data_IF_760803084142
#
_entry.id   IF_760803084142
#
_cell.length_a   1.000
_cell.length_b   1.000
_cell.length_c   1.000
_cell.angle_alpha   90.00
_cell.angle_beta   90.00
_cell.angle_gamma   90.00
#
_symmetry.space_group_name_H-M   'P 1'
#
loop_
_entity.id
_entity.type
_entity.pdbx_description
1 polymer ?
#
# COMPACT_ATOMS: atom_id res chain seq x y z
N UNK A 1 -6.43 -15.05 7.61
CA UNK A 1 -6.19 -15.50 8.98
C UNK A 1 -5.05 -15.35 9.47
N UNK A 2 -4.38 -14.16 10.08
CA UNK A 2 -3.38 -13.60 10.74
C UNK A 2 -3.74 -12.85 12.68
N UNK A 3 -5.11 -12.63 12.39
CA UNK A 3 -5.08 -11.63 13.60
C UNK A 3 -4.84 -12.74 14.73
N UNK A 4 -5.04 -13.58 14.73
CA UNK A 4 -4.59 -15.31 16.35
C UNK A 4 -3.14 -14.29 16.30
N UNK A 5 -2.29 -14.70 15.53
CA UNK A 5 -0.78 -14.87 15.31
C UNK A 5 -0.58 -13.34 15.96
N UNK A 6 -1.04 -12.42 15.04
CA UNK A 6 -1.09 -10.99 15.79
C UNK A 6 -1.25 -10.64 17.62
N UNK A 7 -2.59 -11.02 17.99
CA UNK A 7 -2.91 -11.58 19.32
C UNK A 7 -1.58 -12.27 19.84
N UNK A 8 -0.88 -13.32 19.67
CA UNK A 8 -0.54 -13.93 20.18
C UNK A 8 0.91 -13.36 20.40
N UNK A 9 1.59 -12.73 19.80
CA UNK A 9 2.81 -12.02 19.34
C UNK A 9 2.62 -10.49 20.41
N UNK A 10 1.06 -9.82 20.78
CA UNK A 10 1.09 -8.62 20.65
C UNK A 10 1.26 -7.26 19.50
N UNK A 11 0.75 -8.22 18.74
CA UNK A 11 0.90 -7.16 17.20
C UNK A 11 -0.41 -6.54 16.71
N UNK A 12 -0.24 -5.24 16.18
CA UNK A 12 -1.49 -4.89 15.56
C UNK A 12 -1.13 -4.93 14.50
N UNK A 13 -2.63 -5.45 13.77
CA UNK A 13 -2.92 -6.11 12.69
C UNK A 13 -3.62 -5.10 11.53
N UNK A 14 -2.97 -4.41 10.82
CA UNK A 14 -3.72 -3.32 9.76
C UNK A 14 -4.51 -3.92 8.31
N UNK A 15 -5.37 -3.39 7.77
CA UNK A 15 -5.98 -4.14 6.93
C UNK A 15 -6.38 -3.12 5.78
N UNK A 16 -5.51 -3.15 4.78
CA UNK A 16 -5.99 -2.31 3.66
C UNK A 16 -7.06 -2.85 2.74
N UNK A 17 -7.20 -1.69 1.97
CA UNK A 17 -8.65 -2.10 0.61
C UNK A 17 -7.57 -3.06 -0.01
N UNK A 18 -8.18 -4.31 -1.00
CA UNK A 18 -8.29 -5.39 -1.49
C UNK A 18 -7.55 -4.59 -2.98
N UNK A 19 -8.29 -3.43 -2.78
CA UNK A 19 -8.48 -3.15 -4.49
C UNK A 19 -7.29 -2.03 -4.49
N UNK A 20 -6.42 -2.15 -3.74
CA UNK A 20 -5.88 -0.93 -3.64
C UNK A 20 -4.42 -0.99 -4.42
N UNK A 21 -4.35 -0.03 -5.29
CA UNK A 21 -3.34 -0.85 -6.91
C UNK A 21 -1.77 -0.82 -6.46
N UNK A 22 -1.50 -1.76 -5.45
CA UNK A 22 -0.09 -1.43 -4.48
C UNK A 22 1.27 -1.89 -5.25
N UNK A 23 0.56 -2.34 -6.99
CA UNK A 23 2.00 -3.02 -7.73
C UNK A 23 2.09 -1.99 -8.99
N UNK A 24 0.79 -1.08 -8.96
CA UNK A 24 1.13 -0.35 -9.66
C UNK A 24 1.07 1.26 -9.93
N UNK A 25 0.94 1.28 -8.90
CA UNK A 25 1.35 3.00 -8.08
C UNK A 25 2.92 2.37 -8.08
N UNK A 26 3.51 3.54 -8.18
CA UNK A 26 5.20 3.84 -7.96
C UNK A 26 5.43 4.27 -6.79
N UNK A 27 6.25 3.49 -5.97
CA UNK A 27 6.55 3.31 -5.05
C UNK A 27 7.15 5.23 -4.46
N UNK A 28 7.80 5.80 -5.31
CA UNK A 28 8.62 7.23 -5.35
C UNK A 28 8.07 8.27 -5.54
N UNK A 29 7.00 8.35 -6.47
CA UNK A 29 6.01 9.22 -6.93
C UNK A 29 4.61 9.44 -7.02
N UNK A 30 3.92 8.37 -6.48
CA UNK A 30 2.48 7.72 -6.57
C UNK A 30 2.10 7.77 -8.22
N UNK A 31 2.84 8.15 -9.01
CA UNK A 31 2.68 7.74 -10.91
C UNK A 31 1.76 6.14 -10.71
N UNK A 32 0.75 6.47 -11.38
CA UNK A 32 -0.50 4.74 -11.38
C UNK A 32 -0.59 4.59 -12.48
N UNK A 33 -0.42 3.51 -13.12
CA UNK A 33 0.20 2.76 -14.13
C UNK A 33 -1.26 1.91 -14.11
N UNK A 34 -2.21 1.86 -15.45
CA UNK A 34 -3.22 1.00 -16.02
C UNK A 34 -2.81 -0.76 -16.11
N UNK A 35 -4.13 -1.22 -16.25
CA UNK A 35 -3.77 -2.70 -16.38
C UNK A 35 -2.84 -2.86 -17.46
N UNK A 36 -3.11 -2.36 -18.63
CA UNK A 36 -2.79 -3.10 -20.13
C UNK A 36 -0.91 -2.35 -19.69
N UNK A 37 -0.76 -1.38 -19.20
CA UNK A 37 0.83 -0.86 -18.81
C UNK A 37 1.58 -1.81 -18.15
N UNK A 38 1.11 -2.19 -17.04
CA UNK A 38 1.75 -3.05 -16.10
C UNK A 38 0.74 -4.73 -15.90
N UNK A 39 1.19 -5.44 -17.41
CA UNK A 39 0.36 -6.74 -17.15
C UNK A 39 1.53 -7.79 -16.14
N UNK A 40 0.25 -8.38 -16.01
CA UNK A 40 0.76 -9.47 -14.48
C UNK A 40 2.37 -10.52 -14.94
N UNK A 41 2.81 -10.47 -16.23
CA UNK A 41 3.98 -11.22 -16.89
C UNK A 41 5.30 -9.95 -16.67
N UNK A 42 5.02 -8.61 -16.49
CA UNK A 42 6.10 -7.84 -16.18
C UNK A 42 6.41 -7.59 -14.88
N UNK A 43 7.76 -8.37 -14.70
CA UNK A 43 8.06 -8.68 -13.10
C UNK A 43 8.89 -7.15 -12.40
N UNK A 44 9.56 -6.47 -13.50
CA UNK A 44 10.32 -4.97 -13.81
C UNK A 44 9.74 -4.06 -14.61
N UNK A 45 9.66 -2.87 -13.86
CA UNK A 45 9.47 -1.62 -14.89
C UNK A 45 9.97 -0.39 -14.58
N UNK A 46 10.23 0.39 -15.87
CA UNK A 46 10.90 2.23 -14.99
C UNK A 46 9.57 2.67 -15.26
N UNK A 47 9.51 3.85 -13.82
CA UNK A 47 8.70 4.45 -13.61
C UNK A 47 8.51 5.90 -14.93
N UNK A 48 7.30 5.92 -15.75
CA UNK A 48 7.51 6.65 -17.16
C UNK A 48 7.54 8.36 -16.46
N UNK A 49 7.07 8.45 -15.03
CA UNK A 49 6.80 10.04 -14.26
C UNK A 49 7.94 10.15 -13.66
N UNK A 50 9.14 8.84 -12.57
CA UNK A 50 10.32 9.19 -12.15
C UNK A 50 11.65 8.82 -12.19
N UNK A 51 11.36 7.63 -13.20
CA UNK A 51 12.58 6.86 -14.02
C UNK A 51 12.95 5.45 -13.10
N UNK A 52 12.56 5.75 -11.73
CA UNK A 52 12.63 4.32 -11.55
C UNK A 52 12.55 3.47 -11.91
N UNK A 53 13.35 2.18 -10.83
CA UNK A 53 13.54 1.09 -11.48
C UNK A 53 12.38 0.55 -10.49
N UNK A 54 11.80 -0.65 -10.87
CA UNK A 54 10.61 -1.01 -9.63
C UNK A 54 10.75 -2.45 -10.29
N UNK A 55 11.02 -3.51 -9.52
CA UNK A 55 10.31 -4.68 -8.90
C UNK A 55 8.97 -4.69 -8.65
N UNK A 56 8.15 -5.47 -9.01
CA UNK A 56 6.85 -5.26 -8.76
C UNK A 56 5.95 -5.57 -7.40
N UNK A 57 6.85 -6.95 -6.64
CA UNK A 57 6.45 -7.06 -5.47
C UNK A 57 7.64 -6.47 -4.31
N UNK A 58 8.30 -5.95 -4.54
CA UNK A 58 9.11 -4.95 -3.70
C UNK A 58 8.63 -3.54 -4.20
N UNK A 59 8.00 -3.00 -5.09
CA UNK A 59 7.71 -1.45 -4.91
C UNK A 59 5.72 -2.03 -4.18
N UNK A 60 5.25 -2.86 -4.42
CA UNK A 60 3.38 -3.60 -3.85
C UNK A 60 4.04 -3.74 -2.21
N UNK A 61 4.89 -4.19 -1.88
CA UNK A 61 5.55 -4.20 -0.08
C UNK A 61 5.47 -2.64 -0.06
N UNK A 62 5.98 -1.74 -0.43
CA UNK A 62 6.49 -0.66 0.04
C UNK A 62 5.01 0.15 0.38
N UNK A 63 4.36 0.01 -1.36
CA UNK A 63 3.31 0.70 -0.99
C UNK A 63 1.91 0.32 -0.53
N UNK A 64 1.89 -0.80 0.44
CA UNK A 64 1.64 -1.52 1.19
C UNK A 64 1.59 -0.65 3.05
N UNK A 65 3.00 -1.07 3.20
CA UNK A 65 3.39 -0.44 4.28
C UNK A 65 2.88 0.79 4.24
N UNK A 66 3.04 2.02 3.46
CA UNK A 66 2.62 3.28 2.87
C UNK A 66 1.11 4.01 3.45
N UNK A 67 0.44 2.68 2.73
CA UNK A 67 -1.11 2.64 3.28
C UNK A 67 -1.16 1.93 4.81
N UNK A 68 -0.74 0.71 5.21
CA UNK A 68 -0.85 0.57 6.68
C UNK A 68 -0.86 1.42 7.69
N UNK A 69 0.65 2.18 7.54
CA UNK A 69 0.89 3.61 8.39
C UNK A 69 0.25 4.43 8.29
N UNK A 70 -0.65 4.78 7.06
CA UNK A 70 -2.21 6.19 6.99
C UNK A 70 -2.93 5.68 7.51
N UNK A 71 -3.51 4.54 7.51
CA UNK A 71 -4.60 3.84 8.15
C UNK A 71 -4.65 3.74 9.56
N UNK A 72 -3.33 3.36 10.03
CA UNK A 72 -2.86 3.15 11.46
C UNK A 72 -2.75 4.74 12.52
N UNK A 73 -2.50 5.15 11.20
CA UNK A 73 -2.50 6.97 12.41
C UNK A 73 -3.88 7.56 12.29
N UNK A 74 -4.51 7.32 11.05
CA UNK A 74 -5.95 7.99 11.27
C UNK A 74 -7.10 7.17 12.49
N UNK A 75 -6.50 5.85 12.51
CA UNK A 75 -7.57 5.39 13.38
C UNK A 75 -7.22 5.90 14.78
N UNK A 76 -6.05 6.40 15.21
CA UNK A 76 -5.60 6.83 16.54
C UNK A 76 -6.17 8.82 16.45
N UNK A 77 -6.25 9.50 15.38
CA UNK A 77 -7.29 10.64 15.32
C UNK A 77 -9.15 10.69 15.23
N UNK A 78 -9.25 9.58 15.48
CA UNK A 78 -10.95 9.56 15.72
C UNK A 78 -11.12 9.76 17.12
N UNK A 79 -11.26 11.35 17.15
CA UNK A 79 -11.35 12.15 18.62
C UNK A 79 -11.78 13.29 18.76
N UNK A 80 -12.09 14.30 17.66
CA UNK A 80 -12.14 14.76 17.47
C UNK A 80 -13.32 15.81 16.45
N UNK A 81 -13.94 16.18 16.79
CA UNK A 81 -15.26 17.15 16.37
C UNK A 81 -16.62 16.28 15.66
N UNK A 82 -17.21 15.46 16.96
CA UNK A 82 -18.49 16.15 16.26
C UNK A 82 -19.01 17.58 16.43
N UNK A 83 -19.98 17.93 15.20
CA UNK A 83 -20.26 19.05 14.98
C UNK A 83 -21.49 19.05 14.83
N UNK A 84 -22.10 19.67 15.38
CA UNK A 84 -23.98 20.10 15.75
C UNK A 84 -24.38 21.03 14.90
#
# INVERSE_FOLDING_TARGET
MLTYKADWYGKALVKIDRWYPSSKTCSNCDHLLNKAELPLSVRTWDCPSCLQKNDRDINASINILHQGLLLAKQSKTVGATGLA
#
